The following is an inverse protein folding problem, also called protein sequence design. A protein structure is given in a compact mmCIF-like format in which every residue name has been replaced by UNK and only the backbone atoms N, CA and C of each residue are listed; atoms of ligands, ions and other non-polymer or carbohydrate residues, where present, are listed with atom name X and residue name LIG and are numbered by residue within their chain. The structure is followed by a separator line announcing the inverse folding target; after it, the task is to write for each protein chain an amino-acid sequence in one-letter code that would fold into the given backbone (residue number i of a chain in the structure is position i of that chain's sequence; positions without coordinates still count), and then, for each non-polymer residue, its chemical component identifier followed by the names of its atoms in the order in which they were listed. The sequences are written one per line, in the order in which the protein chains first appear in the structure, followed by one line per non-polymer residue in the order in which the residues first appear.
data_IF_384601980134
#
_entry.id   IF_384601980134
#
_cell.length_a   1.000
_cell.length_b   1.000
_cell.length_c   1.000
_cell.angle_alpha   90.00
_cell.angle_beta   90.00
_cell.angle_gamma   90.00
#
_symmetry.space_group_name_H-M   'P 1'
#
loop_
_entity.id
_entity.type
_entity.pdbx_description
1 polymer ?
#
# COMPACT_ATOMS: atom_id res chain seq x y z
N UNK A 1 0.62 2.84 12.99
CA UNK A 1 -0.16 1.20 12.45
C UNK A 1 1.73 0.86 11.60
N UNK A 2 1.85 -0.37 12.20
CA UNK A 2 3.36 -0.70 11.65
C UNK A 2 3.54 -0.55 9.75
N UNK A 3 2.30 -1.02 8.93
CA UNK A 3 2.26 -1.13 7.77
C UNK A 3 2.39 0.31 7.17
N UNK A 4 2.23 1.43 7.71
CA UNK A 4 2.48 2.88 7.33
C UNK A 4 3.87 3.18 7.35
N UNK A 5 4.84 2.84 8.33
CA UNK A 5 6.07 2.29 8.42
C UNK A 5 6.51 1.86 7.67
N UNK A 6 6.58 0.58 7.24
CA UNK A 6 6.56 -0.27 5.64
C UNK A 6 6.25 0.23 4.37
N UNK A 7 5.31 0.69 4.60
CA UNK A 7 5.38 1.41 3.11
C UNK A 7 6.09 2.54 2.72
N UNK A 8 6.80 3.46 3.27
CA UNK A 8 7.58 4.38 3.39
C UNK A 8 8.84 3.24 2.39
N UNK A 9 8.97 2.05 3.18
CA UNK A 9 10.19 1.24 2.27
C UNK A 9 10.20 0.71 0.95
N UNK A 10 8.76 1.28 1.04
CA UNK A 10 8.44 0.53 -1.04
C UNK A 10 8.71 1.54 -2.11
N UNK A 11 8.99 2.98 -1.71
CA UNK A 11 9.35 4.14 -2.62
C UNK A 11 10.56 3.32 -3.70
N UNK A 12 10.31 4.00 -4.79
CA UNK A 12 11.61 3.85 -5.33
C UNK A 12 11.57 5.13 -6.31
N UNK A 13 12.71 6.02 -5.94
CA UNK A 13 13.12 6.94 -6.97
C UNK A 13 12.92 6.88 -8.85
N UNK A 14 12.12 7.73 -9.00
CA UNK A 14 12.98 7.85 -10.81
C UNK A 14 14.02 8.39 -11.25
N UNK A 15 14.19 8.28 -12.01
CA UNK A 15 15.45 8.29 -12.76
C UNK A 15 16.05 9.87 -12.86
N UNK A 16 15.19 10.84 -12.75
CA UNK A 16 15.23 12.22 -12.67
C UNK A 16 15.23 12.47 -11.31
N UNK A 17 15.12 11.73 -10.23
CA UNK A 17 15.21 11.76 -9.00
C UNK A 17 16.18 11.53 -8.32
N UNK A 18 17.30 10.55 -9.08
CA UNK A 18 18.83 10.30 -8.93
C UNK A 18 19.54 11.03 -9.18
N UNK A 19 18.93 11.60 -10.39
CA UNK A 19 20.68 13.24 -10.53
C UNK A 19 20.02 14.32 -10.18
N UNK A 20 19.25 14.32 -9.09
CA UNK A 20 19.12 15.79 -8.43
C UNK A 20 20.87 15.66 -7.65
N UNK A 21 21.09 17.10 -7.11
CA UNK A 21 21.96 17.24 -6.49
C UNK A 21 21.99 16.74 -4.81
N UNK A 22 20.92 16.47 -4.34
CA UNK A 22 20.55 15.56 -3.17
C UNK A 22 19.64 14.70 -3.49
N UNK A 23 20.36 13.88 -3.86
CA UNK A 23 19.24 12.64 -4.77
C UNK A 23 18.70 11.72 -3.35
N UNK A 24 17.32 11.41 -3.12
CA UNK A 24 16.42 10.59 -2.42
C UNK A 24 17.42 9.35 -1.59
N UNK A 25 17.23 8.71 -0.63
CA UNK A 25 18.61 7.74 -0.60
C UNK A 25 18.31 6.71 -0.46
N UNK A 26 18.61 5.58 -1.20
CA UNK A 26 18.72 4.42 -2.32
C UNK A 26 18.79 3.48 -0.62
N UNK A 27 17.41 2.87 -0.67
CA UNK A 27 17.35 1.80 -0.19
C UNK A 27 17.74 -0.09 -0.54
N UNK A 28 18.71 -0.74 -0.05
CA UNK A 28 18.68 -2.19 -0.53
C UNK A 28 17.52 -2.48 -1.28
N UNK A 29 17.81 -3.13 -2.35
CA UNK A 29 17.01 -3.79 -3.05
C UNK A 29 15.68 -4.71 -1.96
N UNK A 30 16.79 -5.53 -1.25
CA UNK A 30 15.91 -6.61 -0.33
C UNK A 30 14.99 -5.96 0.29
N UNK A 31 15.19 -5.17 1.43
CA UNK A 31 13.91 -4.12 1.61
C UNK A 31 13.05 -3.48 0.92
N UNK A 32 13.26 -3.25 -0.27
CA UNK A 32 12.10 -2.95 -0.52
C UNK A 32 11.65 -3.78 -1.33
N UNK A 33 12.07 -5.15 -1.72
CA UNK A 33 11.18 -6.06 -2.05
C UNK A 33 10.39 -6.54 -1.34
N UNK A 34 10.92 -6.61 0.52
CA UNK A 34 10.47 -7.45 1.16
C UNK A 34 9.10 -6.31 1.79
N UNK A 35 9.14 -5.02 1.63
CA UNK A 35 8.37 -4.11 2.07
C UNK A 35 6.96 -4.57 1.20
N UNK A 36 7.51 -4.44 -0.33
CA UNK A 36 6.35 -4.68 -1.15
C UNK A 36 5.44 -5.81 -0.68
N UNK A 37 6.19 -6.87 -0.63
CA UNK A 37 5.51 -8.14 0.16
C UNK A 37 5.10 -7.60 1.07
N UNK A 38 5.28 -7.52 2.09
CA UNK A 38 4.54 -7.19 3.37
C UNK A 38 3.23 -6.66 3.23
N UNK A 39 3.23 -5.26 2.33
CA UNK A 39 2.17 -4.28 1.83
C UNK A 39 1.10 -4.95 1.01
N UNK A 40 1.22 -5.95 0.49
CA UNK A 40 0.66 -6.63 -0.22
C UNK A 40 -0.46 -8.02 0.51
N UNK A 41 0.72 -8.54 1.53
CA UNK A 41 0.26 -9.50 2.31
C UNK A 41 -1.12 -8.60 3.20
N UNK A 42 -0.70 -7.41 3.87
CA UNK A 42 -1.59 -6.12 4.89
C UNK A 42 -2.86 -6.43 3.72
N UNK A 43 -3.05 -6.34 2.35
CA UNK A 43 -4.52 -6.05 1.79
C UNK A 43 -5.36 -7.55 2.05
N UNK A 44 -4.84 -8.52 2.20
CA UNK A 44 -5.59 -9.95 2.96
C UNK A 44 -6.78 -9.79 3.42
N UNK A 45 -7.50 -10.92 2.87
CA UNK A 45 -8.80 -10.91 4.11
C UNK A 45 -8.24 -11.71 5.45
N UNK A 46 -9.38 -11.40 6.42
CA UNK A 46 -8.84 -11.88 8.26
C UNK A 46 -9.98 -13.31 8.07
N UNK A 47 -9.44 -14.25 7.87
CA UNK A 47 -10.98 -15.47 8.09
C UNK A 47 -11.36 -15.25 9.70
N UNK A 48 -10.57 -15.06 10.55
CA UNK A 48 -10.79 -14.69 11.97
C UNK A 48 -11.61 -13.57 12.17
N UNK A 49 -11.76 -12.69 11.23
CA UNK A 49 -12.68 -11.92 11.20
C UNK A 49 -14.11 -12.05 10.24
N UNK A 50 -14.52 -12.93 9.73
CA UNK A 50 -15.29 -13.49 9.14
C UNK A 50 -14.57 -13.25 7.81
N UNK A 51 -13.43 -13.10 6.91
CA UNK A 51 -13.20 -12.97 5.86
C UNK A 51 -13.14 -11.22 4.96
N UNK A 52 -13.65 -10.56 5.90
CA UNK A 52 -13.36 -9.09 5.47
C UNK A 52 -11.89 -8.69 5.39
N UNK A 53 -12.04 -7.34 4.71
CA UNK A 53 -10.37 -6.40 4.73
C UNK A 53 -10.28 -5.35 5.54
N UNK A 54 -9.17 -4.77 5.59
CA UNK A 54 -9.02 -3.57 6.13
C UNK A 54 -8.94 -2.90 5.03
N UNK A 55 -9.06 -1.41 4.73
CA UNK A 55 -9.20 -0.56 3.71
C UNK A 55 -7.57 -0.19 3.49
N UNK A 56 -7.06 -0.42 2.40
CA UNK A 56 -5.59 -0.26 1.66
C UNK A 56 -5.21 1.20 2.09
N UNK A 57 -5.78 1.76 2.35
CA UNK A 57 -5.26 3.44 2.85
C UNK A 57 -5.20 2.72 4.16
N UNK A 58 -3.77 2.61 4.58
CA UNK A 58 -3.12 2.61 5.93
C UNK A 58 -3.33 3.17 7.22
N UNK A 59 -3.46 4.31 6.84
CA UNK A 59 -3.93 5.50 7.91
C UNK A 59 -5.42 5.63 8.24
N UNK A 60 -6.47 4.98 7.10
CA UNK A 60 -7.40 4.77 7.29
C UNK A 60 -8.38 4.01 8.25
N UNK A 61 -7.56 2.50 8.19
CA UNK A 61 -7.90 1.37 9.27
C UNK A 61 -9.55 1.18 9.29
N UNK A 62 -10.14 1.08 8.57
CA UNK A 62 -11.72 1.13 7.95
C UNK A 62 -11.38 -0.73 7.94
N UNK A 63 -12.24 -1.02 8.49
CA UNK A 63 -12.97 -2.65 8.05
C UNK A 63 -13.96 -2.64 7.08
N UNK A 64 -13.85 -3.69 6.32
CA UNK A 64 -15.05 -3.58 5.75
C UNK A 64 -16.57 -4.69 6.60
N UNK A 65 -17.41 -4.05 6.41
CA UNK A 65 -18.64 -4.57 7.72
C UNK A 65 -19.63 -5.92 7.12
N UNK A 66 -19.15 -6.06 5.16
CA UNK A 66 -19.49 -7.42 4.73
C UNK A 66 -18.86 -7.68 4.14
N UNK A 67 -18.67 -9.09 3.28
CA UNK A 67 -17.31 -8.97 2.44
C UNK A 67 -17.47 -8.69 1.17
N UNK A 68 -16.36 -7.90 0.73
CA UNK A 68 -16.34 -7.53 -0.55
C UNK A 68 -16.99 -5.98 -1.07
N UNK A 69 -17.54 -5.51 0.46
CA UNK A 69 -17.93 -4.50 0.46
C UNK A 69 -16.91 -3.10 -0.47
N UNK A 70 -15.85 -3.43 0.09
CA UNK A 70 -14.98 -2.18 -0.63
C UNK A 70 -14.58 -2.92 -2.38
N UNK A 71 -14.42 -1.18 -2.36
CA UNK A 71 -13.58 -1.15 -4.14
C UNK A 71 -12.15 -1.29 -4.62
N UNK A 72 -12.25 -2.78 -5.48
CA UNK A 72 -10.52 -3.01 -5.84
C UNK A 72 -9.93 -1.96 -6.52
N UNK A 73 -8.89 -1.75 -6.18
CA UNK A 73 -7.81 -1.19 -6.98
C UNK A 73 -7.86 -1.57 -8.30
N UNK A 74 -8.25 -0.65 -9.48
CA UNK A 74 -8.47 -1.08 -11.27
C UNK A 74 -7.13 -1.61 -11.64
N UNK A 75 -5.92 -0.98 -11.50
CA UNK A 75 -4.74 -2.01 -11.80
C UNK A 75 -4.18 -3.39 -11.29
N UNK A 76 -3.84 -3.52 -10.21
CA UNK A 76 -3.56 -4.94 -9.35
C UNK A 76 -4.79 -5.47 -8.95
N UNK A 77 -6.00 -5.10 -8.71
CA UNK A 77 -6.93 -5.65 -8.16
C UNK A 77 -6.47 -6.45 -6.34
N UNK A 78 -5.65 -5.99 -6.35
CA UNK A 78 -5.59 -6.70 -4.96
C UNK A 78 -5.80 -5.54 -3.64
N UNK A 79 -5.44 -4.68 -3.75
CA UNK A 79 -5.57 -3.25 -2.48
C UNK A 79 -7.22 -3.17 -2.96
N UNK A 80 -7.81 -3.05 -1.72
CA UNK A 80 -9.35 -2.51 -1.61
C UNK A 80 -9.14 -1.46 -0.62
N UNK A 81 -10.06 -0.63 -1.09
CA UNK A 81 -10.75 0.60 -0.50
C UNK A 81 -11.76 1.21 0.15
N UNK A 82 -12.26 1.65 1.22
CA UNK A 82 -13.72 2.11 1.62
C UNK A 82 -14.16 3.44 0.49
N UNK A 83 -13.21 3.70 -0.08
CA UNK A 83 -13.93 4.52 -1.08
C UNK A 83 -12.48 5.14 -1.91
N UNK A 84 -12.96 6.32 -3.07
CA UNK A 84 -12.50 6.80 -4.04
C UNK A 84 -11.25 7.95 -3.30
N UNK A 85 -11.25 8.34 -2.38
CA UNK A 85 -10.68 9.38 -1.78
C UNK A 85 -9.13 8.81 -0.99
N UNK A 86 -9.75 7.54 -0.27
CA UNK A 86 -8.89 6.65 0.32
C UNK A 86 -7.70 6.08 -0.67
N UNK A 87 -8.18 5.31 -1.90
CA UNK A 87 -7.91 4.94 -3.19
C UNK A 87 -6.73 6.14 -3.41
N UNK A 88 -6.96 7.24 -3.75
CA UNK A 88 -6.25 8.63 -4.03
C UNK A 88 -4.98 8.86 -3.47
N UNK A 89 -5.28 8.85 -1.47
CA UNK A 89 -4.54 9.36 -1.06
C UNK A 89 -3.36 8.33 -0.71
N UNK A 90 -4.04 6.70 -0.76
CA UNK A 90 -2.84 5.72 -0.80
C UNK A 90 -2.40 5.72 -2.05
N UNK A 91 -2.59 6.09 -3.36
CA UNK A 91 -1.69 5.89 -4.01
C UNK A 91 -0.84 6.89 -4.65
N UNK A 92 -1.20 8.78 -3.99
CA UNK A 92 0.33 9.36 -3.79
C UNK A 92 1.13 8.85 -2.94
N UNK A 93 0.47 8.04 -1.33
CA UNK A 93 1.20 8.14 -0.33
C UNK A 93 2.34 6.78 -0.01
N UNK A 94 2.50 6.04 -1.51
CA UNK A 94 2.75 5.06 -1.77
C UNK A 94 2.76 3.72 -2.78
N UNK A 95 1.32 2.94 -2.77
CA UNK A 95 -0.03 2.07 -3.10
C UNK A 95 0.90 1.85 -4.85
N UNK A 96 1.44 3.01 -5.30
CA UNK A 96 1.98 3.09 -7.07
C UNK A 96 2.87 2.19 -6.64
N UNK A 97 4.12 1.97 -6.10
CA UNK A 97 5.26 1.52 -5.71
C UNK A 97 4.76 0.07 -5.38
N UNK A 98 3.53 -0.49 -4.64
CA UNK A 98 3.74 -2.17 -4.36
C UNK A 98 2.26 -2.27 -4.92
N UNK A 99 1.67 -1.73 -6.33
CA UNK A 99 0.72 -2.20 -6.85
C UNK A 99 0.68 -3.71 -7.38
#
# INVERSE_FOLDING_TARGET
NVFSLVERFTFRPSSSETDLPNPPPKLPQEIQYWAGVIMRNACRKDDSRGGIRQCANMLCGRWEEYPREFAKCRRCRKAKYCGKECQSTAWSEGHRFWC
#
